data_IF_791162140137
#
_entry.id   IF_791162140137
#
_cell.length_a   1.000
_cell.length_b   1.000
_cell.length_c   1.000
_cell.angle_alpha   90.00
_cell.angle_beta   90.00
_cell.angle_gamma   90.00
#
_symmetry.space_group_name_H-M   'P 1'
#
loop_
_entity.id
_entity.type
_entity.pdbx_description
1 polymer ?
#
# COMPACT_ATOMS: atom_id res chain seq x y z
N UNK A 1 14.04 7.06 -30.07
CA UNK A 1 14.01 5.96 -29.47
C UNK A 1 13.38 4.68 -28.47
N UNK A 2 13.38 3.51 -29.36
CA UNK A 2 12.60 3.09 -28.42
C UNK A 2 13.12 2.65 -26.85
N UNK A 3 11.62 2.52 -25.88
CA UNK A 3 11.92 2.19 -24.62
C UNK A 3 11.72 0.95 -24.41
N UNK A 4 13.34 0.17 -23.99
CA UNK A 4 12.82 -1.16 -23.81
C UNK A 4 13.77 -0.31 -21.88
N UNK A 5 12.54 -1.28 -21.14
CA UNK A 5 12.54 -0.73 -19.43
C UNK A 5 13.32 -1.87 -18.81
N UNK A 6 13.70 -3.00 -19.47
CA UNK A 6 13.97 -4.72 -18.65
C UNK A 6 15.20 -5.17 -19.73
N UNK A 7 16.50 -5.32 -18.64
CA UNK A 7 17.41 -5.71 -19.04
C UNK A 7 16.98 -7.53 -18.56
N UNK A 8 16.48 -8.50 -20.08
CA UNK A 8 16.86 -9.56 -20.12
C UNK A 8 17.98 -10.47 -19.72
N UNK A 9 18.78 -9.94 -19.04
CA UNK A 9 20.44 -10.68 -19.16
C UNK A 9 20.00 -11.37 -17.72
N UNK A 10 18.83 -10.35 -16.79
CA UNK A 10 18.93 -11.32 -15.51
C UNK A 10 18.04 -11.87 -15.31
N UNK A 11 17.30 -12.57 -16.46
CA UNK A 11 16.28 -14.04 -15.96
C UNK A 11 17.02 -15.41 -16.07
N UNK A 12 16.45 -15.79 -15.44
CA UNK A 12 17.90 -17.26 -15.49
C UNK A 12 16.76 -18.23 -16.45
N UNK A 13 17.88 -19.09 -16.95
CA UNK A 13 16.97 -20.03 -18.40
C UNK A 13 16.14 -20.83 -17.91
N UNK A 14 16.09 -21.25 -16.93
CA UNK A 14 14.27 -21.95 -16.52
C UNK A 14 13.04 -20.99 -16.79
N UNK A 15 13.45 -20.15 -15.73
CA UNK A 15 12.43 -19.18 -16.02
C UNK A 15 11.97 -18.68 -17.07
N UNK A 16 13.01 -18.44 -17.98
CA UNK A 16 13.16 -18.16 -19.52
C UNK A 16 12.14 -19.45 -20.66
N UNK A 17 12.63 -20.72 -19.78
CA UNK A 17 12.13 -21.42 -21.18
C UNK A 17 10.61 -21.79 -20.37
N UNK A 18 10.33 -21.57 -19.10
CA UNK A 18 8.70 -21.63 -18.16
C UNK A 18 7.81 -20.92 -18.81
N UNK A 19 8.40 -18.68 -19.18
CA UNK A 19 7.68 -18.39 -19.79
C UNK A 19 7.41 -18.34 -20.99
N UNK A 20 8.29 -19.26 -22.13
CA UNK A 20 8.38 -19.47 -23.64
C UNK A 20 7.55 -20.51 -23.37
N UNK A 21 7.53 -21.20 -22.76
CA UNK A 21 6.35 -22.81 -22.89
C UNK A 21 4.82 -22.42 -22.42
N UNK A 22 4.88 -21.51 -21.59
CA UNK A 22 4.00 -20.65 -21.59
C UNK A 22 2.80 -20.13 -21.88
N UNK A 23 3.46 -19.16 -22.73
CA UNK A 23 3.06 -18.28 -23.64
C UNK A 23 2.96 -19.08 -24.91
N UNK A 24 3.58 -20.56 -25.15
CA UNK A 24 3.30 -21.56 -26.36
C UNK A 24 1.94 -21.98 -25.76
N UNK A 25 1.51 -21.97 -25.11
CA UNK A 25 0.33 -22.88 -24.64
C UNK A 25 -1.04 -22.24 -25.17
N UNK A 26 -1.22 -20.68 -25.42
CA UNK A 26 -2.22 -20.21 -25.78
C UNK A 26 -2.66 -20.15 -26.95
N UNK A 27 -1.49 -20.19 -27.92
CA UNK A 27 -0.77 -20.48 -29.43
C UNK A 27 -1.45 -21.54 -30.04
N UNK A 28 -1.68 -22.67 -29.33
CA UNK A 28 -2.01 -24.34 -29.00
C UNK A 28 -3.06 -24.43 -29.30
N UNK A 29 -4.10 -23.74 -28.48
CA UNK A 29 -5.08 -24.27 -28.06
C UNK A 29 -6.16 -24.62 -29.40
N UNK A 30 -6.42 -25.79 -30.08
CA UNK A 30 -7.48 -25.90 -30.99
C UNK A 30 -6.58 -26.78 -32.39
N UNK A 31 -5.61 -26.59 -32.20
CA UNK A 31 -4.40 -27.46 -33.15
C UNK A 31 -3.53 -28.76 -33.13
N UNK A 32 -4.79 -29.57 -33.38
CA UNK A 32 -5.03 -31.15 -33.25
C UNK A 32 -3.59 -31.70 -34.06
N UNK A 33 -2.25 -32.48 -33.32
CA UNK A 33 -1.12 -32.96 -34.05
C UNK A 33 -1.98 -33.89 -34.75
N UNK A 34 -1.64 -34.04 -36.28
CA UNK A 34 -1.73 -35.16 -36.93
C UNK A 34 -1.33 -36.41 -36.21
N UNK A 35 -2.23 -37.42 -36.18
CA UNK A 35 -2.02 -38.76 -35.67
C UNK A 35 -1.99 -39.60 -36.92
N UNK A 36 -0.50 -39.88 -36.86
CA UNK A 36 -0.01 -40.76 -37.80
C UNK A 36 -0.43 -42.21 -37.55
N UNK A 37 -1.35 -42.44 -38.88
CA UNK A 37 -2.14 -43.64 -39.29
C UNK A 37 -1.07 -44.92 -38.77
N UNK A 38 -1.07 -46.27 -37.88
CA UNK A 38 -0.98 -47.34 -38.14
C UNK A 38 -1.18 -48.24 -39.26
N UNK A 39 -0.58 -48.71 -40.44
CA UNK A 39 -0.81 -49.80 -41.48
C UNK A 39 -1.63 -51.03 -40.70
N UNK A 40 -2.47 -51.65 -41.40
CA UNK A 40 -3.07 -52.71 -40.97
C UNK A 40 -2.05 -53.89 -40.74
N UNK A 41 -2.95 -55.21 -40.23
CA UNK A 41 -2.19 -56.27 -40.25
C UNK A 41 -3.58 -57.25 -40.32
N UNK A 42 -3.69 -58.38 -41.25
CA UNK A 42 -4.35 -59.36 -40.95
C UNK A 42 -4.62 -60.37 -40.28
N UNK A 43 -5.43 -61.08 -39.88
CA UNK A 43 -5.92 -62.92 -39.32
C UNK A 43 -7.49 -62.32 -38.05
N UNK A 44 -8.64 -62.75 -39.29
CA UNK A 44 -9.76 -62.87 -38.45
C UNK A 44 -9.53 -64.60 -37.21
N UNK A 45 -10.49 -65.76 -36.55
CA UNK A 45 -11.96 -64.53 -36.45
C UNK A 45 -12.68 -65.44 -34.89
N UNK A 46 -13.79 -64.94 -34.81
CA UNK A 46 -14.32 -65.56 -34.10
C UNK A 46 -14.80 -66.12 -32.37
N UNK A 47 -15.59 -65.77 -31.74
CA UNK A 47 -16.58 -66.35 -30.80
C UNK A 47 -17.27 -65.75 -30.52
N UNK A 48 -18.83 -66.05 -30.17
CA UNK A 48 -19.87 -65.60 -29.58
C UNK A 48 -20.22 -65.85 -27.78
N UNK A 49 -21.69 -65.35 -27.71
CA UNK A 49 -22.27 -65.32 -26.47
C UNK A 49 -22.47 -64.45 -25.54
N UNK A 50 -23.59 -64.04 -25.01
CA UNK A 50 -25.16 -64.10 -25.30
C UNK A 50 -25.71 -63.10 -24.33
N UNK A 51 -26.84 -63.25 -24.76
CA UNK A 51 -27.79 -61.19 -23.52
C UNK A 51 -28.39 -62.01 -22.49
N UNK A 52 -29.75 -61.67 -22.06
CA UNK A 52 -30.00 -60.66 -22.03
C UNK A 52 -30.29 -60.03 -20.53
N UNK A 53 -30.98 -58.99 -20.03
CA UNK A 53 -31.76 -58.38 -18.73
C UNK A 53 -31.93 -57.05 -18.87
N UNK A 54 -32.85 -56.62 -19.25
CA UNK A 54 -33.39 -55.41 -18.38
C UNK A 54 -34.55 -55.78 -17.89
N UNK A 55 -34.85 -54.57 -16.41
CA UNK A 55 -36.22 -54.47 -16.48
C UNK A 55 -36.59 -53.04 -16.08
N UNK A 56 -37.50 -52.68 -16.73
CA UNK A 56 -38.31 -51.43 -16.97
C UNK A 56 -38.62 -51.08 -15.69
N UNK A 57 -38.34 -49.53 -15.10
CA UNK A 57 -39.25 -48.88 -14.18
C UNK A 57 -39.33 -47.22 -14.42
N UNK A 58 -40.67 -47.66 -14.95
CA UNK A 58 -41.83 -45.95 -14.54
C UNK A 58 -40.99 -44.70 -15.17
N UNK A 59 -41.63 -44.16 -16.61
CA UNK A 59 -42.01 -42.75 -16.93
C UNK A 59 -42.40 -42.42 -15.44
N UNK A 60 -41.86 -40.49 -15.04
CA UNK A 60 -42.78 -39.94 -14.52
C UNK A 60 -42.64 -38.84 -15.26
N UNK A 61 -43.27 -37.89 -15.45
CA UNK A 61 -43.73 -36.38 -16.72
C UNK A 61 -42.48 -35.48 -17.40
N UNK A 62 -42.40 -34.83 -18.12
CA UNK A 62 -41.97 -33.35 -18.35
C UNK A 62 -42.30 -32.31 -17.77
N UNK A 63 -41.48 -32.11 -16.70
CA UNK A 63 -41.53 -30.50 -16.55
C UNK A 63 -40.27 -29.91 -16.94
N UNK A 64 -40.07 -30.04 -18.32
CA UNK A 64 -38.92 -29.04 -19.01
C UNK A 64 -38.89 -27.92 -18.82
N UNK A 65 -37.97 -27.08 -17.22
CA UNK A 65 -38.09 -25.98 -16.82
C UNK A 65 -37.42 -25.32 -17.99
N UNK A 66 -38.08 -24.85 -18.75
CA UNK A 66 -37.40 -23.62 -19.57
C UNK A 66 -36.98 -22.81 -18.82
N UNK A 67 -35.86 -23.20 -18.43
CA UNK A 67 -34.65 -21.37 -17.66
C UNK A 67 -34.68 -20.84 -18.68
N UNK A 68 -35.48 -19.51 -18.70
CA UNK A 68 -35.03 -18.67 -19.68
C UNK A 68 -33.83 -18.21 -18.53
N UNK A 69 -32.61 -18.23 -19.36
CA UNK A 69 -31.43 -17.28 -18.79
C UNK A 69 -31.95 -15.90 -19.29
N UNK A 70 -32.18 -15.29 -18.20
CA UNK A 70 -32.35 -14.07 -18.32
C UNK A 70 -31.06 -13.56 -17.93
N UNK A 71 -30.50 -12.58 -19.46
CA UNK A 71 -29.20 -12.48 -19.39
C UNK A 71 -28.77 -11.43 -18.42
N UNK A 72 -28.41 -12.26 -17.07
CA UNK A 72 -27.01 -11.09 -16.36
C UNK A 72 -26.71 -10.39 -17.00
N UNK A 73 -26.68 -9.42 -17.83
CA UNK A 73 -26.02 -8.53 -18.17
C UNK A 73 -25.03 -8.09 -17.81
N UNK A 74 -23.54 -8.30 -17.44
CA UNK A 74 -22.94 -8.16 -16.74
C UNK A 74 -22.13 -6.55 -16.85
N UNK A 75 -22.51 -5.99 -16.01
CA UNK A 75 -22.39 -4.15 -16.61
C UNK A 75 -20.92 -3.86 -16.83
N UNK A 76 -20.09 -4.90 -16.22
CA UNK A 76 -18.57 -5.02 -16.39
C UNK A 76 -18.22 -4.70 -17.94
N UNK A 77 -18.94 -5.78 -18.59
CA UNK A 77 -18.86 -6.54 -20.09
C UNK A 77 -19.37 -5.29 -20.58
N UNK A 78 -20.11 -4.27 -20.19
CA UNK A 78 -20.64 -2.85 -21.32
C UNK A 78 -19.69 -1.96 -21.35
N UNK A 79 -19.09 -2.20 -20.10
CA UNK A 79 -18.18 -0.77 -19.48
C UNK A 79 -16.82 -1.24 -20.07
N UNK A 80 -16.25 -2.69 -20.17
CA UNK A 80 -15.14 -2.55 -20.92
C UNK A 80 -14.48 -2.41 -22.28
N UNK A 81 -13.82 -1.44 -22.33
CA UNK A 81 -13.07 -1.86 -24.07
C UNK A 81 -12.38 -3.44 -24.62
N UNK A 82 -12.75 -4.29 -23.91
CA UNK A 82 -11.61 -5.41 -24.26
C UNK A 82 -12.21 -6.41 -23.88
N UNK A 83 -12.20 -8.02 -24.03
CA UNK A 83 -12.65 -8.93 -24.21
C UNK A 83 -12.63 -9.40 -22.62
N UNK A 84 -13.13 -9.89 -21.79
CA UNK A 84 -13.34 -10.56 -20.55
C UNK A 84 -13.34 -12.08 -20.47
N UNK A 85 -12.51 -12.73 -20.32
CA UNK A 85 -12.73 -14.06 -19.82
C UNK A 85 -13.76 -14.22 -18.66
N UNK A 86 -14.58 -15.63 -18.48
CA UNK A 86 -15.53 -15.98 -17.63
C UNK A 86 -14.51 -15.74 -16.08
N UNK A 87 -13.58 -16.36 -16.14
CA UNK A 87 -12.43 -15.70 -14.95
C UNK A 87 -11.93 -14.63 -14.64
N UNK A 88 -12.05 -13.92 -15.48
CA UNK A 88 -11.69 -12.59 -15.08
C UNK A 88 -12.82 -11.74 -14.95
N UNK A 89 -14.01 -12.23 -15.30
CA UNK A 89 -15.28 -11.04 -14.80
C UNK A 89 -15.28 -11.37 -13.79
N UNK A 90 -15.54 -12.65 -12.92
CA UNK A 90 -15.67 -13.17 -11.76
C UNK A 90 -14.15 -12.54 -10.48
N UNK A 91 -13.35 -12.80 -10.96
CA UNK A 91 -11.81 -11.81 -10.20
C UNK A 91 -12.49 -10.11 -10.55
N UNK A 92 -13.20 -9.92 -11.10
CA UNK A 92 -13.42 -8.20 -11.69
C UNK A 92 -14.34 -8.13 -10.45
N UNK A 93 -15.22 -8.50 -9.86
CA UNK A 93 -16.16 -8.30 -8.97
C UNK A 93 -15.40 -8.37 -7.61
N UNK A 94 -14.92 -9.20 -7.40
CA UNK A 94 -14.20 -9.21 -6.28
C UNK A 94 -12.86 -7.56 -6.29
N UNK A 95 -12.24 -7.57 -7.24
CA UNK A 95 -11.55 -6.64 -7.21
C UNK A 95 -12.07 -5.47 -7.02
N UNK A 96 -13.05 -4.87 -7.97
CA UNK A 96 -13.71 -3.59 -7.75
C UNK A 96 -14.08 -3.81 -6.05
N UNK A 97 -14.51 -4.68 -5.38
CA UNK A 97 -14.70 -4.57 -3.87
C UNK A 97 -13.34 -3.97 -3.20
N UNK A 98 -12.49 -4.53 -3.75
CA UNK A 98 -10.79 -3.98 -3.57
C UNK A 98 -10.68 -2.51 -3.54
N UNK A 99 -10.78 -2.60 -4.81
CA UNK A 99 -10.05 -0.68 -5.29
C UNK A 99 -10.75 0.01 -4.60
N UNK A 100 -12.29 0.08 -4.25
CA UNK A 100 -12.48 0.85 -2.97
C UNK A 100 -11.71 0.84 -1.80
N UNK A 101 -11.08 0.59 -1.81
CA UNK A 101 -10.12 0.48 -0.72
C UNK A 101 -9.28 1.49 -0.47
N UNK A 102 -8.98 2.75 0.16
CA UNK A 102 -8.05 3.65 0.12
C UNK A 102 -6.71 3.16 0.86
N UNK A 103 -6.19 4.06 0.22
CA UNK A 103 -4.52 3.85 0.99
C UNK A 103 -3.52 4.92 2.06
N UNK A 104 -4.98 4.71 2.81
CA UNK A 104 -4.75 5.27 4.82
C UNK A 104 -5.91 4.12 5.44
N UNK A 105 -5.58 4.42 6.63
CA UNK A 105 -6.37 3.55 8.20
C UNK A 105 -8.11 3.81 7.66
N UNK A 106 -8.89 2.59 7.52
CA UNK A 106 -10.45 2.72 7.19
C UNK A 106 -10.93 4.26 8.44
N UNK A 107 -10.26 4.01 9.70
CA UNK A 107 -10.36 4.77 10.79
C UNK A 107 -10.34 6.45 10.55
N UNK A 108 -9.76 6.57 9.17
CA UNK A 108 -9.89 7.98 8.93
C UNK A 108 -11.09 8.33 7.78
N UNK A 109 -11.91 7.45 7.40
CA UNK A 109 -13.23 7.76 6.59
C UNK A 109 -14.11 8.85 7.06
N UNK A 110 -13.74 8.97 8.64
CA UNK A 110 -14.98 9.81 9.08
C UNK A 110 -14.28 11.25 8.94
N UNK A 111 -13.08 11.46 9.11
CA UNK A 111 -12.26 12.94 9.05
C UNK A 111 -12.02 13.23 7.55
N UNK A 112 -12.04 12.49 6.34
CA UNK A 112 -11.70 12.43 5.02
C UNK A 112 -12.52 11.81 4.61
N UNK A 113 -12.80 12.82 2.95
CA UNK A 113 -14.14 12.29 2.12
C UNK A 113 -13.21 12.19 0.39
N UNK A 114 -13.59 11.24 0.23
CA UNK A 114 -12.88 10.31 -1.77
C UNK A 114 -14.45 10.06 -1.88
N UNK A 115 -14.01 10.91 -3.26
CA UNK A 115 -15.29 10.60 -4.29
C UNK A 115 -14.55 9.33 -5.35
N UNK A 116 -15.03 8.22 -4.91
CA UNK A 116 -14.15 7.06 -5.48
C UNK A 116 -14.92 6.67 -6.88
N UNK A 117 -16.65 7.54 -7.23
CA UNK A 117 -17.05 7.16 -8.22
C UNK A 117 -16.73 7.84 -9.55
N UNK A 118 -16.23 9.19 -9.53
CA UNK A 118 -15.33 9.99 -10.34
C UNK A 118 -13.91 9.78 -10.41
N UNK A 119 -13.31 8.51 -9.50
CA UNK A 119 -12.00 8.63 -9.79
C UNK A 119 -11.59 8.12 -11.28
N UNK A 120 -9.91 8.67 -11.44
CA UNK A 120 -9.54 8.24 -13.28
C UNK A 120 -9.18 6.72 -13.08
N UNK A 121 -8.53 6.40 -11.73
CA UNK A 121 -8.33 4.90 -11.43
C UNK A 121 -9.12 3.71 -11.49
N UNK A 122 -10.41 3.91 -11.31
CA UNK A 122 -11.46 3.04 -11.95
C UNK A 122 -11.94 3.44 -13.14
N UNK A 123 -12.19 4.46 -13.63
CA UNK A 123 -11.94 4.45 -15.00
C UNK A 123 -11.02 3.90 -15.84
N UNK A 124 -9.86 3.89 -15.40
CA UNK A 124 -8.66 3.60 -16.04
C UNK A 124 -8.50 1.60 -16.16
N UNK A 125 -9.42 0.93 -15.14
CA UNK A 125 -9.53 -0.41 -15.02
C UNK A 125 -10.67 -0.77 -16.29
N UNK A 126 -11.32 0.42 -16.79
CA UNK A 126 -12.41 -0.34 -17.82
C UNK A 126 -11.85 -0.15 -19.08
N UNK A 127 -11.02 0.61 -19.23
CA UNK A 127 -10.84 1.40 -20.72
C UNK A 127 -8.89 1.17 -21.05
N UNK A 128 -8.79 0.82 -20.24
CA UNK A 128 -7.15 0.46 -20.36
C UNK A 128 -6.88 -1.35 -20.17
N UNK A 129 -6.39 -2.15 -21.01
CA UNK A 129 -6.27 -3.51 -20.76
C UNK A 129 -5.27 -4.05 -20.04
N UNK A 130 -4.20 -2.91 -20.21
CA UNK A 130 -2.91 -4.05 -19.47
C UNK A 130 -3.19 -3.35 -18.05
N UNK A 131 -3.60 -1.96 -17.89
CA UNK A 131 -3.78 -1.54 -16.41
C UNK A 131 -4.84 -2.51 -15.54
N UNK A 132 -5.93 -3.20 -16.14
CA UNK A 132 -6.91 -3.78 -16.25
C UNK A 132 -6.33 -5.62 -15.43
N UNK A 133 -5.43 -5.91 -16.49
CA UNK A 133 -4.39 -7.10 -15.91
C UNK A 133 -3.62 -7.18 -14.72
N UNK A 134 -2.93 -5.87 -14.79
CA UNK A 134 -2.20 -5.21 -13.40
C UNK A 134 -3.28 -5.67 -12.47
N UNK A 135 -4.43 -4.88 -12.53
CA UNK A 135 -5.12 -4.92 -10.99
C UNK A 135 -4.96 -6.30 -11.07
N UNK A 136 -5.74 -7.08 -11.38
CA UNK A 136 -6.27 -8.65 -11.45
C UNK A 136 -4.52 -8.92 -10.54
N UNK A 137 -3.32 -8.94 -11.54
CA UNK A 137 -2.51 -9.42 -10.84
C UNK A 137 -2.15 -8.96 -9.41
N UNK A 138 -2.12 -7.38 -9.05
CA UNK A 138 -2.09 -7.01 -7.85
C UNK A 138 -2.88 -7.53 -6.57
N UNK A 139 -4.61 -7.50 -7.34
CA UNK A 139 -5.37 -8.06 -6.09
C UNK A 139 -5.11 -9.59 -6.03
N UNK A 140 -4.96 -10.42 -6.66
CA UNK A 140 -4.63 -11.79 -6.61
C UNK A 140 -3.17 -12.29 -5.84
N UNK A 141 -2.03 -10.72 -5.72
CA UNK A 141 -0.88 -11.19 -4.86
C UNK A 141 -1.07 -10.58 -3.27
N UNK A 142 -2.09 -10.28 -3.02
CA UNK A 142 -2.26 -9.92 -1.35
C UNK A 142 -2.75 -11.34 -0.94
N UNK A 143 -2.04 -11.17 0.35
CA UNK A 143 -2.36 -12.39 1.06
C UNK A 143 -3.49 -12.50 2.33
N UNK A 144 -3.81 -13.41 1.79
CA UNK A 144 -5.77 -13.18 2.90
C UNK A 144 -6.60 -12.87 2.15
N UNK A 145 -6.62 -12.31 0.91
CA UNK A 145 -8.11 -12.43 -0.38
C UNK A 145 -8.26 -13.84 -0.47
N UNK A 146 -9.79 -13.70 -0.28
CA UNK A 146 -10.23 -15.06 -0.01
C UNK A 146 -10.58 -15.65 -1.61
N UNK A 147 -9.47 -15.06 -2.66
CA UNK A 147 -9.14 -15.65 -4.21
C UNK A 147 -8.23 -17.32 -4.35
N UNK A 148 -7.59 -17.38 -3.47
CA UNK A 148 -6.58 -18.37 -3.54
C UNK A 148 -7.02 -19.52 -3.10
N UNK A 149 -7.50 -20.29 -4.20
CA UNK A 149 -6.52 -21.96 -4.52
C UNK A 149 -5.21 -22.15 -5.00
N UNK A 150 -4.42 -23.46 -4.88
CA UNK A 150 -3.72 -23.44 -5.65
C UNK A 150 -3.33 -23.26 -7.48
N UNK A 151 -4.73 -22.97 -8.06
CA UNK A 151 -4.77 -23.36 -9.24
C UNK A 151 -4.69 -21.16 -9.60
N UNK A 152 -5.21 -20.70 -8.86
CA UNK A 152 -5.25 -19.22 -8.98
C UNK A 152 -3.51 -18.09 -9.01
N UNK A 153 -2.54 -18.73 -8.41
CA UNK A 153 -1.64 -18.48 -8.32
C UNK A 153 -0.89 -18.53 -10.22
N UNK A 154 -1.49 -19.82 -10.92
CA UNK A 154 -0.94 -19.29 -12.44
C UNK A 154 -2.04 -18.06 -13.13
N UNK A 155 -3.07 -17.94 -12.42
CA UNK A 155 -4.12 -16.92 -13.21
C UNK A 155 -3.44 -15.64 -12.95
N UNK A 156 -3.11 -15.33 -11.73
CA UNK A 156 -2.48 -14.04 -11.09
C UNK A 156 -0.99 -13.45 -12.09
N UNK A 157 -0.02 -14.83 -12.31
CA UNK A 157 1.04 -15.08 -13.11
C UNK A 157 1.02 -14.51 -14.56
N UNK A 158 -0.84 -15.02 -14.98
CA UNK A 158 -0.94 -14.98 -16.68
C UNK A 158 -1.46 -13.40 -16.76
N UNK A 159 -1.87 -12.84 -15.80
CA UNK A 159 -2.48 -11.71 -15.93
C UNK A 159 -1.48 -10.49 -15.78
N UNK A 160 -0.22 -10.88 -14.75
CA UNK A 160 1.11 -10.28 -14.85
C UNK A 160 1.83 -9.99 -16.25
N UNK A 161 1.93 -11.82 -16.83
CA UNK A 161 2.53 -11.85 -18.15
C UNK A 161 1.89 -11.20 -19.05
N UNK A 162 0.40 -10.58 -19.03
CA UNK A 162 -0.41 -10.17 -20.08
C UNK A 162 0.03 -8.37 -19.99
N UNK A 163 0.04 -8.09 -18.41
CA UNK A 163 0.38 -6.70 -18.38
C UNK A 163 1.31 -6.09 -19.08
N UNK A 164 2.68 -7.18 -18.70
CA UNK A 164 4.11 -6.82 -19.21
C UNK A 164 3.86 -6.93 -20.72
N UNK A 165 3.27 -7.70 -21.28
CA UNK A 165 3.14 -7.59 -22.99
C UNK A 165 2.71 -6.34 -23.51
N UNK A 166 1.72 -6.54 -22.83
CA UNK A 166 0.57 -5.06 -22.82
C UNK A 166 1.59 -3.72 -22.91
N UNK A 167 2.35 -3.54 -21.61
CA UNK A 167 3.17 -2.03 -21.61
C UNK A 167 4.26 -2.09 -22.78
N UNK A 168 5.31 -2.78 -22.99
CA UNK A 168 6.01 -3.27 -23.53
C UNK A 168 5.35 -2.25 -25.33
N UNK A 169 4.18 -3.34 -25.25
CA UNK A 169 3.46 -2.91 -27.07
C UNK A 169 2.85 -1.40 -26.90
N UNK A 170 2.97 -0.87 -25.82
CA UNK A 170 2.55 1.12 -25.75
C UNK A 170 4.00 1.53 -25.46
N UNK A 171 4.54 0.84 -24.75
CA UNK A 171 5.91 1.70 -24.51
C UNK A 171 6.97 1.92 -25.88
N UNK A 172 6.52 0.79 -26.74
CA UNK A 172 7.25 1.22 -28.25
C UNK A 172 6.08 1.68 -29.52
N UNK A 173 4.67 2.29 -28.87
CA UNK A 173 4.55 3.09 -29.56
C UNK A 173 4.09 4.29 -29.16
N UNK A 174 2.92 4.83 -29.92
CA UNK A 174 2.78 6.22 -29.77
C UNK A 174 2.30 6.95 -28.23
N UNK A 175 1.48 5.18 -28.26
CA UNK A 175 1.22 5.66 -26.40
C UNK A 175 2.10 5.28 -25.55
N UNK A 176 3.07 5.33 -25.60
CA UNK A 176 4.18 5.66 -24.54
C UNK A 176 3.81 6.30 -23.54
N UNK A 177 3.58 7.66 -23.58
CA UNK A 177 3.21 8.48 -22.65
C UNK A 177 2.24 8.33 -21.95
N UNK A 178 1.06 7.89 -22.71
CA UNK A 178 -0.39 7.98 -22.07
C UNK A 178 -0.59 7.61 -20.89
N UNK A 179 -1.92 8.36 -20.43
CA UNK A 179 -2.29 8.35 -18.93
C UNK A 179 -2.31 6.94 -18.30
N UNK A 180 -3.02 6.10 -19.21
CA UNK A 180 -3.17 4.26 -19.17
C UNK A 180 -1.79 3.97 -19.01
N UNK A 181 -1.04 4.62 -20.02
CA UNK A 181 0.73 3.74 -19.72
C UNK A 181 1.21 4.08 -18.42
N UNK A 182 1.04 5.21 -17.93
CA UNK A 182 1.45 5.24 -16.79
C UNK A 182 1.10 5.14 -15.53
N UNK A 183 -0.52 4.49 -15.69
CA UNK A 183 -1.14 4.18 -14.37
C UNK A 183 -1.15 2.44 -14.28
N UNK A 184 -0.52 2.25 -16.10
CA UNK A 184 -0.20 0.50 -15.50
C UNK A 184 1.14 0.07 -15.09
N UNK A 185 2.27 1.38 -15.34
CA UNK A 185 3.69 1.16 -14.75
C UNK A 185 3.44 1.71 -13.34
N UNK A 186 2.68 2.61 -12.92
CA UNK A 186 2.33 2.49 -11.79
C UNK A 186 1.51 1.43 -10.75
N UNK A 187 0.30 0.79 -11.35
CA UNK A 187 0.44 -0.74 -10.61
C UNK A 187 1.27 -1.19 -10.63
N UNK A 188 2.53 -1.38 -11.74
CA UNK A 188 3.24 -2.53 -11.69
C UNK A 188 4.78 -2.07 -10.38
N UNK A 189 4.54 -0.82 -10.40
CA UNK A 189 5.44 -0.67 -9.10
C UNK A 189 5.14 -0.94 -7.41
N UNK A 190 3.50 -1.10 -7.62
CA UNK A 190 2.73 -1.57 -6.44
C UNK A 190 2.54 -2.77 -6.61
N UNK A 191 2.62 -3.36 -7.39
CA UNK A 191 2.25 -5.09 -6.98
C UNK A 191 3.97 -5.92 -6.82
N UNK A 192 5.04 -5.20 -7.27
CA UNK A 192 6.23 -5.77 -6.82
C UNK A 192 6.74 -5.31 -5.13
N UNK A 193 6.08 -4.22 -4.86
CA UNK A 193 6.16 -3.48 -3.26
C UNK A 193 5.30 -4.79 -2.59
N UNK A 194 3.49 -4.88 -3.44
CA UNK A 194 2.99 -5.88 -1.82
C UNK A 194 3.75 -7.06 -1.79
N UNK A 195 4.68 -7.83 -3.22
CA UNK A 195 5.12 -8.88 -3.19
C UNK A 195 6.29 -8.77 -2.09
N UNK A 196 6.77 -7.54 -1.99
CA UNK A 196 8.57 -7.56 -0.98
C UNK A 196 9.53 -7.10 -2.07
N UNK A 197 9.23 -7.44 -3.49
CA UNK A 197 10.10 -7.33 -4.69
C UNK A 197 10.57 -5.62 -4.79
N UNK A 198 11.26 -5.05 -4.37
CA UNK A 198 11.43 -3.58 -3.74
C UNK A 198 12.70 -3.76 -5.91
N UNK A 199 13.21 -4.26 -5.59
CA UNK A 199 14.30 -3.66 -6.49
C UNK A 199 13.75 -3.90 -7.90
N UNK A 200 13.02 -4.94 -8.33
CA UNK A 200 12.21 -4.36 -9.36
C UNK A 200 10.89 -3.73 -9.62
N UNK A 201 10.16 -3.28 -8.22
CA UNK A 201 9.53 -2.02 -8.02
C UNK A 201 10.16 -0.56 -8.39
N UNK A 202 11.29 -0.46 -8.13
CA UNK A 202 12.24 0.28 -7.73
C UNK A 202 13.12 0.70 -9.96
N UNK A 203 12.75 -0.18 -10.76
CA UNK A 203 12.94 -0.27 -12.04
C UNK A 203 11.95 0.36 -12.59
N UNK A 204 10.22 -0.16 -12.47
CA UNK A 204 9.06 0.59 -12.72
C UNK A 204 9.03 2.47 -12.60
N UNK A 205 9.59 2.62 -10.77
CA UNK A 205 9.63 3.37 -10.93
C UNK A 205 10.85 4.29 -11.65
N UNK A 206 11.57 4.46 -11.96
CA UNK A 206 12.86 4.44 -12.72
C UNK A 206 12.43 4.95 -14.17
N UNK A 207 11.36 4.01 -14.13
CA UNK A 207 10.71 4.16 -15.70
C UNK A 207 9.60 5.05 -15.71
N UNK A 208 8.93 5.25 -14.58
CA UNK A 208 8.30 6.40 -14.91
C UNK A 208 8.58 8.08 -14.52
N UNK A 209 10.16 8.04 -13.83
CA UNK A 209 10.62 9.32 -13.68
C UNK A 209 11.14 9.46 -15.38
N UNK A 210 11.23 8.50 -16.33
CA UNK A 210 11.80 8.68 -17.79
C UNK A 210 10.79 9.00 -18.67
N UNK A 211 9.27 8.38 -18.33
CA UNK A 211 8.32 8.77 -18.94
C UNK A 211 7.59 10.38 -18.26
N UNK A 212 7.84 10.79 -17.16
CA UNK A 212 7.52 11.90 -16.89
C UNK A 212 8.38 13.01 -17.20
N UNK A 213 9.97 12.93 -17.70
CA UNK A 213 10.61 13.60 -17.82
C UNK A 213 9.84 13.61 -19.67
N UNK A 214 9.59 12.54 -20.31
CA UNK A 214 9.63 13.25 -21.77
C UNK A 214 7.81 14.15 -21.93
N UNK A 215 7.38 14.48 -20.71
CA UNK A 215 6.25 15.31 -20.68
C UNK A 215 6.61 16.31 -19.86
N UNK A 216 8.14 16.85 -20.15
CA UNK A 216 8.34 18.22 -19.54
C UNK A 216 8.55 18.46 -17.88
N UNK A 217 8.81 16.94 -17.70
CA UNK A 217 9.08 16.57 -15.95
C UNK A 217 8.40 16.31 -14.93
N UNK A 218 8.63 15.70 -13.61
CA UNK A 218 7.75 15.17 -12.70
C UNK A 218 6.65 16.57 -12.61
N UNK A 219 7.23 17.76 -12.19
CA UNK A 219 6.80 19.18 -11.89
C UNK A 219 5.28 19.68 -13.05
N UNK A 220 6.17 19.53 -14.11
CA UNK A 220 4.75 20.02 -15.75
C UNK A 220 4.01 18.92 -15.25
N UNK A 221 4.21 17.68 -15.19
CA UNK A 221 3.33 16.76 -14.85
C UNK A 221 2.44 16.95 -13.39
N UNK A 222 3.01 17.47 -12.48
CA UNK A 222 2.09 17.52 -10.99
C UNK A 222 1.04 18.68 -11.09
N UNK A 223 1.14 19.81 -12.40
CA UNK A 223 0.61 21.18 -12.56
C UNK A 223 -0.77 21.23 -13.50
N UNK A 224 -0.28 19.76 -14.67
CA UNK A 224 -1.45 19.20 -15.68
C UNK A 224 -1.95 18.14 -15.73
N UNK A 225 -1.52 17.32 -14.54
CA UNK A 225 -2.45 15.81 -14.30
C UNK A 225 -2.19 15.33 -12.59
N UNK A 226 -2.32 16.19 -11.90
CA UNK A 226 -1.91 15.95 -10.61
C UNK A 226 -2.17 14.90 -9.61
N UNK A 227 -3.40 14.11 -10.40
CA UNK A 227 -3.39 12.65 -9.86
C UNK A 227 -2.56 11.63 -10.18
N UNK A 228 -2.06 11.75 -11.81
CA UNK A 228 -1.04 10.59 -11.51
C UNK A 228 0.58 10.99 -11.13
N UNK A 229 0.92 12.19 -10.78
CA UNK A 229 2.24 13.34 -10.61
C UNK A 229 1.88 12.29 -8.40
N UNK A 230 0.89 12.53 -8.04
CA UNK A 230 0.73 12.26 -6.85
C UNK A 230 0.99 10.65 -6.60
N UNK A 231 -0.27 10.09 -7.43
CA UNK A 231 0.68 8.37 -7.47
C UNK A 231 2.12 8.27 -7.75
N UNK A 232 2.64 8.82 -8.27
CA UNK A 232 4.43 8.84 -8.40
C UNK A 232 5.15 9.27 -7.38
N UNK A 233 4.66 9.97 -6.87
CA UNK A 233 5.31 11.05 -5.49
C UNK A 233 5.02 9.83 -4.01
N UNK A 234 3.70 9.32 -4.15
CA UNK A 234 3.44 8.26 -3.05
C UNK A 234 4.52 6.86 -3.26
N UNK A 235 4.32 6.58 -4.72
CA UNK A 235 5.26 5.11 -4.72
C UNK A 235 7.03 5.52 -4.57
N UNK A 236 7.30 6.72 -5.24
CA UNK A 236 9.09 6.94 -4.82
C UNK A 236 9.07 7.16 -2.98
N UNK A 237 8.21 7.77 -2.92
CA UNK A 237 8.22 7.87 -0.87
C UNK A 237 8.09 6.46 -0.13
N UNK A 238 7.39 5.45 -1.00
CA UNK A 238 7.18 4.23 0.02
C UNK A 238 8.31 3.66 -0.10
N UNK A 239 9.07 3.35 -1.48
CA UNK A 239 10.25 2.79 -1.52
C UNK A 239 11.36 3.55 -0.70
N UNK A 240 11.81 5.39 -0.58
CA UNK A 240 12.46 5.93 0.23
C UNK A 240 12.48 5.12 1.96
N UNK A 241 11.00 4.87 1.87
CA UNK A 241 11.12 4.93 3.25
C UNK A 241 11.32 2.98 3.69
N UNK A 242 10.98 2.18 2.93
CA UNK A 242 11.09 1.04 3.18
C UNK A 242 12.95 0.57 2.74
N UNK A 243 13.82 1.54 1.83
CA UNK A 243 14.90 1.40 1.61
C UNK A 243 16.08 1.81 2.26
N UNK A 244 15.58 2.77 3.14
CA UNK A 244 16.22 4.00 3.61
C UNK A 244 16.41 5.18 2.92
N UNK A 245 16.29 5.18 1.71
CA UNK A 245 17.04 5.90 0.75
C UNK A 245 16.26 7.39 0.62
N UNK A 246 17.28 7.87 0.32
CA UNK A 246 16.45 9.94 -0.35
C UNK A 246 15.52 9.11 -1.60
N UNK A 247 14.12 10.29 -1.59
CA UNK A 247 13.40 10.03 -2.47
C UNK A 247 14.23 10.75 -3.76
N UNK A 248 13.70 9.58 -5.11
CA UNK A 248 14.26 10.29 -6.35
C UNK A 248 13.57 11.41 -6.96
N UNK A 249 12.68 12.74 -6.70
CA UNK A 249 12.19 13.78 -6.57
C UNK A 249 12.29 14.71 -5.23
N UNK A 250 11.91 15.66 -5.47
CA UNK A 250 12.27 17.02 -4.11
C UNK A 250 10.81 17.31 -3.77
N UNK A 251 10.50 17.59 -2.95
CA UNK A 251 9.41 18.17 -2.34
C UNK A 251 8.87 19.28 -2.85
N UNK A 252 9.90 20.11 -3.49
CA UNK A 252 10.35 21.28 -4.15
C UNK A 252 9.33 21.20 -5.64
N UNK A 253 9.34 19.40 -6.00
CA UNK A 253 8.43 19.27 -7.22
C UNK A 253 6.84 19.30 -7.42
N UNK A 254 6.33 18.83 -5.77
CA UNK A 254 4.79 18.95 -4.91
C UNK A 254 4.21 20.32 -5.10
N UNK A 255 3.27 21.16 -5.59
CA UNK A 255 2.57 21.78 -5.68
C UNK A 255 2.24 22.25 -4.43
N UNK A 256 2.67 23.32 -3.85
CA UNK A 256 2.27 23.08 -1.99
C UNK A 256 0.84 24.14 -1.79
N UNK A 257 0.78 24.93 -2.44
CA UNK A 257 0.17 26.88 -2.45
C UNK A 257 -1.25 25.85 -1.75
N UNK A 258 -1.95 24.98 -1.66
CA UNK A 258 -3.13 23.98 -1.32
C UNK A 258 -3.07 24.19 0.09
N UNK A 259 -1.56 23.30 -0.06
CA UNK A 259 -1.00 22.52 1.21
C UNK A 259 -0.96 23.66 2.36
N UNK A 260 0.02 24.50 1.92
CA UNK A 260 -0.01 25.60 2.68
C UNK A 260 -1.22 26.74 3.52
N UNK A 261 -2.46 26.71 2.40
CA UNK A 261 -3.60 27.28 2.97
C UNK A 261 -4.24 26.63 3.71
N UNK A 262 -3.71 25.02 3.43
CA UNK A 262 -4.99 24.18 4.96
C UNK A 262 -4.03 24.12 5.92
N UNK A 263 -2.54 24.60 6.08
CA UNK A 263 -1.90 24.00 7.57
C UNK A 263 -1.95 25.62 7.93
N UNK A 264 -2.10 26.53 7.23
CA UNK A 264 -2.08 28.27 7.82
C UNK A 264 -3.96 28.52 8.43
N UNK A 265 -4.75 27.57 7.97
CA UNK A 265 -5.93 27.87 8.73
C UNK A 265 -6.22 27.16 9.99
N UNK A 266 -5.13 26.46 10.31
CA UNK A 266 -5.26 25.92 11.64
C UNK A 266 -4.61 26.24 12.65
N UNK A 267 -4.95 26.99 13.43
CA UNK A 267 -5.18 28.18 14.59
C UNK A 267 -3.87 27.31 15.67
N UNK A 268 -3.17 27.30 15.64
CA UNK A 268 -2.35 26.76 17.14
C UNK A 268 -2.43 27.16 18.19
N UNK A 269 -2.37 26.16 19.42
CA UNK A 269 -2.05 26.46 20.77
C UNK A 269 -1.64 26.32 21.12
N UNK A 270 -0.23 26.54 21.33
CA UNK A 270 1.14 25.61 21.94
C UNK A 270 1.18 25.55 23.56
N UNK A 271 1.32 24.62 23.75
CA UNK A 271 1.87 24.52 25.37
C UNK A 271 3.25 24.85 25.21
N UNK A 272 3.41 26.46 25.10
CA UNK A 272 4.27 27.30 24.97
C UNK A 272 5.56 26.86 25.64
N UNK A 273 5.64 26.14 26.17
CA UNK A 273 6.90 26.18 27.23
C UNK A 273 7.82 24.30 27.40
N UNK A 274 6.94 23.71 26.71
CA UNK A 274 7.52 22.35 26.77
C UNK A 274 8.37 22.40 25.30
N UNK A 275 7.32 22.55 24.66
CA UNK A 275 8.42 22.12 22.94
C UNK A 275 9.24 23.17 22.88
N UNK A 276 9.29 24.83 23.69
CA UNK A 276 10.25 25.70 23.42
C UNK A 276 11.57 25.06 24.24
N UNK A 277 11.66 23.85 25.30
CA UNK A 277 12.77 23.15 25.75
C UNK A 277 13.70 22.02 24.54
N UNK A 278 12.49 21.72 24.00
CA UNK A 278 13.08 20.46 23.42
C UNK A 278 13.82 20.93 21.66
N UNK A 279 12.66 21.90 21.36
CA UNK A 279 12.94 22.88 20.17
C UNK A 279 14.13 23.71 20.54
N UNK A 280 14.82 23.79 21.24
CA UNK A 280 16.11 24.83 21.96
C UNK A 280 17.25 23.87 21.12
N UNK A 281 16.96 22.96 21.17
CA UNK A 281 18.37 21.93 20.63
C UNK A 281 18.67 21.06 19.67
N UNK A 282 16.66 21.59 18.56
CA UNK A 282 16.80 21.03 17.34
C UNK A 282 17.14 21.61 16.49
N UNK A 283 17.45 21.43 15.17
CA UNK A 283 17.76 21.98 13.94
C UNK A 283 16.19 22.32 13.56
N UNK A 284 16.72 23.57 12.87
CA UNK A 284 15.63 24.55 12.28
C UNK A 284 14.77 23.82 11.32
N UNK A 285 15.42 23.25 10.05
CA UNK A 285 14.27 22.89 9.11
C UNK A 285 13.50 21.59 10.00
N UNK A 286 13.92 20.98 10.95
CA UNK A 286 13.26 19.86 11.73
C UNK A 286 12.03 20.26 12.59
N UNK A 287 12.19 21.27 13.37
CA UNK A 287 11.40 22.06 13.85
C UNK A 287 10.19 22.67 13.26
N UNK A 288 10.63 23.04 12.22
CA UNK A 288 9.70 23.75 11.52
C UNK A 288 8.72 22.37 10.83
N UNK A 289 8.94 21.44 9.93
CA UNK A 289 8.46 20.29 9.82
C UNK A 289 7.48 19.91 10.83
N UNK A 290 8.42 19.86 12.08
CA UNK A 290 7.64 19.17 13.52
C UNK A 290 6.26 20.12 13.75
N UNK A 291 5.99 21.03 13.30
CA UNK A 291 4.95 22.07 13.35
C UNK A 291 3.86 22.04 12.25
N UNK A 292 4.23 21.62 11.21
CA UNK A 292 3.39 21.93 10.20
C UNK A 292 2.94 19.68 10.21
N UNK A 293 3.18 19.16 10.79
CA UNK A 293 2.95 17.64 11.10
C UNK A 293 2.17 18.06 12.27
N UNK A 294 1.98 18.77 13.44
CA UNK A 294 1.09 18.54 14.57
C UNK A 294 0.03 19.80 13.78
N UNK A 295 -0.20 20.82 12.83
CA UNK A 295 -1.00 21.54 12.46
C UNK A 295 -1.81 20.03 11.57
N UNK A 296 -1.25 19.38 10.74
CA UNK A 296 -2.23 18.02 10.55
C UNK A 296 -2.61 17.40 11.53
N UNK A 297 -2.25 16.59 12.44
CA UNK A 297 -2.82 16.19 13.32
C UNK A 297 -4.24 16.74 14.05
N UNK A 298 -4.19 17.96 14.95
CA UNK A 298 -4.90 19.32 14.76
C UNK A 298 -6.32 18.97 13.86
N UNK A 299 -5.70 19.16 12.68
CA UNK A 299 -6.87 19.55 11.52
C UNK A 299 -7.56 18.30 11.29
N UNK A 300 -7.28 17.15 11.53
CA UNK A 300 -7.47 15.92 11.28
C UNK A 300 -8.23 15.50 12.37
N UNK A 301 -7.91 15.85 13.89
CA UNK A 301 -8.61 15.68 14.52
C UNK A 301 -9.94 16.69 15.07
N UNK A 302 -9.68 17.84 14.52
CA UNK A 302 -11.00 18.78 13.73
C UNK A 302 -12.01 18.32 13.39
N UNK A 303 -11.82 17.89 12.23
CA UNK A 303 -12.56 17.45 10.85
C UNK A 303 -13.16 15.98 11.52
N UNK A 304 -12.96 15.42 12.86
CA UNK A 304 -13.88 14.18 13.16
C UNK A 304 -14.89 14.62 13.66
N UNK A 305 -14.98 15.70 14.02
CA UNK A 305 -16.42 16.13 14.54
C UNK A 305 -17.13 17.29 13.77
N UNK A 306 -16.12 17.86 12.67
CA UNK A 306 -17.53 18.25 11.81
C UNK A 306 -18.16 17.86 10.88
N UNK A 307 -18.75 18.50 10.42
CA UNK A 307 -19.81 18.09 8.97
C UNK A 307 -18.68 18.35 8.02
N UNK A 308 -17.76 19.07 8.15
CA UNK A 308 -16.91 19.27 6.47
C UNK A 308 -15.91 18.76 6.68
N UNK A 309 -15.57 17.41 5.47
CA UNK A 309 -14.43 16.47 5.94
C UNK A 309 -13.20 17.10 4.93
N UNK A 310 -12.28 16.62 5.41
CA UNK A 310 -10.97 16.70 4.54
C UNK A 310 -10.66 16.41 2.89
N UNK A 311 -10.87 17.18 1.90
CA UNK A 311 -10.83 15.91 0.64
C UNK A 311 -9.65 15.46 0.18
N UNK A 312 -9.69 13.81 0.06
CA UNK A 312 -9.21 12.70 -0.10
C UNK A 312 -7.68 13.02 -0.77
N UNK A 313 -7.94 13.57 -1.95
CA UNK A 313 -6.76 14.30 -2.87
C UNK A 313 -5.62 15.35 -2.09
N UNK A 314 -6.02 16.34 -1.28
CA UNK A 314 -5.72 17.26 -0.39
C UNK A 314 -4.65 16.47 0.73
N UNK A 315 -5.62 15.63 1.27
CA UNK A 315 -5.07 14.94 2.44
C UNK A 315 -4.15 14.63 2.14
N UNK A 316 -3.95 13.24 0.82
CA UNK A 316 -2.67 13.10 0.04
C UNK A 316 -1.47 13.88 0.04
N UNK A 317 -1.88 14.86 -0.83
CA UNK A 317 -1.03 15.65 -1.33
C UNK A 317 -0.25 16.68 0.18
N UNK A 318 -0.85 16.50 1.13
CA UNK A 318 0.15 17.10 2.55
C UNK A 318 0.94 15.76 2.77
N UNK A 319 0.19 14.37 3.12
CA UNK A 319 0.80 13.59 3.77
C UNK A 319 2.37 13.13 2.83
N UNK A 320 2.11 13.22 1.14
CA UNK A 320 3.57 13.08 0.43
C UNK A 320 4.28 14.16 0.67
N UNK A 321 3.98 15.51 0.66
CA UNK A 321 4.74 16.76 0.75
C UNK A 321 5.82 16.77 2.23
N UNK A 322 5.04 16.63 3.06
CA UNK A 322 5.49 16.19 4.64
C UNK A 322 6.75 15.26 4.88
N UNK A 323 5.94 14.03 4.19
CA UNK A 323 6.84 12.78 4.17
C UNK A 323 8.36 12.89 3.23
N UNK A 324 8.10 13.52 2.30
CA UNK A 324 9.10 13.87 1.32
C UNK A 324 9.90 15.17 1.47
N UNK A 325 9.62 16.41 3.08
CA UNK A 325 10.28 17.23 3.62
C UNK A 325 11.16 16.56 4.38
N UNK A 326 10.79 15.23 5.69
CA UNK A 326 11.04 14.69 6.30
C UNK A 326 12.40 13.78 5.73
N UNK A 327 12.01 13.19 4.84
CA UNK A 327 12.88 12.24 4.23
C UNK A 327 14.12 12.98 3.68
N UNK A 328 14.26 14.30 3.48
CA UNK A 328 15.20 15.15 2.86
C UNK A 328 15.81 15.32 4.31
N UNK A 329 15.26 15.60 5.14
CA UNK A 329 15.74 15.85 6.50
C UNK A 329 16.86 14.49 7.35
N UNK A 330 16.60 13.48 6.91
CA UNK A 330 17.27 12.38 7.54
C UNK A 330 16.87 11.36 6.75
N UNK A 331 17.25 10.88 5.60
CA UNK A 331 16.82 9.32 5.29
C UNK A 331 16.92 8.17 6.19
N UNK A 332 16.32 7.23 6.29
CA UNK A 332 16.71 6.22 7.28
C UNK A 332 17.95 5.33 6.76
N UNK A 333 18.61 5.55 5.77
CA UNK A 333 19.65 4.58 6.00
C UNK A 333 20.84 5.60 6.08
N UNK A 334 20.84 6.69 6.06
CA UNK A 334 21.70 8.26 6.72
C UNK A 334 22.26 8.04 8.06
N UNK A 335 23.82 8.53 8.12
CA UNK A 335 23.90 7.90 10.03
C UNK A 335 23.28 8.89 10.86
N UNK A 336 22.70 8.76 12.06
CA UNK A 336 21.95 9.45 12.73
C UNK A 336 22.05 10.94 12.96
N UNK A 337 21.39 11.76 13.58
CA UNK A 337 21.22 12.99 13.70
C UNK A 337 22.32 13.52 14.43
N UNK A 338 23.37 14.35 14.87
CA UNK A 338 24.72 14.22 15.79
C UNK A 338 23.95 14.54 17.13
N UNK A 339 22.99 14.96 17.16
CA UNK A 339 21.93 15.15 18.50
C UNK A 339 20.54 14.24 18.95
N UNK A 340 20.89 13.29 19.50
CA UNK A 340 20.02 12.16 19.98
C UNK A 340 18.10 12.49 20.51
N UNK A 341 18.08 13.58 20.73
CA UNK A 341 16.81 14.14 20.72
C UNK A 341 16.47 14.67 19.11
N UNK A 342 16.71 14.94 18.37
CA UNK A 342 16.90 15.17 17.14
C UNK A 342 16.40 13.82 16.26
N UNK A 343 17.60 13.11 16.40
CA UNK A 343 17.38 11.80 15.69
C UNK A 343 16.02 10.75 16.22
N UNK A 344 15.88 10.83 17.29
CA UNK A 344 14.21 10.26 18.34
C UNK A 344 13.07 11.16 17.86
N UNK A 345 13.11 12.73 17.55
CA UNK A 345 12.30 13.05 17.40
C UNK A 345 12.03 12.77 15.48
N UNK A 346 13.08 13.13 15.00
CA UNK A 346 13.06 12.60 13.40
C UNK A 346 12.24 10.81 13.01
N UNK A 347 12.64 10.03 13.87
CA UNK A 347 12.29 8.78 13.97
C UNK A 347 10.18 8.68 14.22
N UNK A 348 10.26 9.48 15.52
CA UNK A 348 9.29 9.37 15.83
C UNK A 348 8.56 9.94 14.87
N UNK A 349 8.14 11.05 14.44
CA UNK A 349 7.64 11.63 13.01
C UNK A 349 7.67 11.08 11.84
N UNK A 350 8.56 10.42 11.48
CA UNK A 350 8.59 9.42 10.24
C UNK A 350 7.70 8.40 10.59
N UNK A 351 7.55 7.36 11.95
CA UNK A 351 6.65 6.79 12.42
C UNK A 351 5.39 7.30 12.30
N UNK A 352 5.05 8.82 13.21
CA UNK A 352 3.90 9.38 12.86
C UNK A 352 3.02 9.49 11.62
N UNK A 353 3.96 9.54 10.56
CA UNK A 353 3.90 9.62 8.84
C UNK A 353 3.73 8.47 8.60
N UNK A 354 3.78 7.32 8.75
CA UNK A 354 4.12 5.98 8.38
C UNK A 354 2.62 5.41 8.31
N UNK A 355 1.60 6.13 9.83
CA UNK A 355 0.56 6.00 10.05
C UNK A 355 -0.25 5.84 9.15
N UNK A 356 -0.35 6.81 8.05
CA UNK A 356 -0.90 7.27 6.98
C UNK A 356 -0.78 6.35 5.89
N UNK A 357 0.27 5.64 6.10
CA UNK A 357 0.42 5.05 4.40
C UNK A 357 0.23 3.43 4.42
N UNK A 358 -1.15 3.45 4.62
CA UNK A 358 -1.78 1.87 5.27
C UNK A 358 -1.64 1.47 3.57
N UNK A 359 -1.74 0.13 3.33
CA UNK A 359 -1.37 -0.59 2.43
C UNK A 359 -2.95 -0.97 1.38
N UNK A 360 -2.98 -1.47 0.18
CA UNK A 360 -4.31 -1.35 -0.35
C UNK A 360 -5.25 -2.82 0.55
N UNK A 361 -3.92 -4.04 1.09
CA UNK A 361 -5.16 -4.83 2.21
C UNK A 361 -5.46 -3.91 3.58
N UNK A 362 -4.86 -2.88 3.97
CA UNK A 362 -5.00 -1.84 5.27
C UNK A 362 -4.52 -2.39 6.08
N UNK A 363 -3.24 -3.22 5.75
CA UNK A 363 -2.53 -3.44 6.58
C UNK A 363 -1.09 -2.43 6.49
N UNK A 364 -0.57 -1.93 7.43
CA UNK A 364 0.86 -1.26 7.59
C UNK A 364 1.77 -1.78 7.29
N UNK A 365 2.66 -0.68 6.16
CA UNK A 365 3.89 -1.40 5.09
C UNK A 365 5.16 -1.85 5.95
N UNK A 366 5.88 -2.91 5.86
CA UNK A 366 6.90 -3.27 6.63
C UNK A 366 8.03 -2.29 6.31
N UNK A 367 8.46 -1.37 7.38
CA UNK A 367 9.42 -0.60 7.62
C UNK A 367 10.85 -0.60 8.24
N UNK A 368 11.48 -2.02 7.52
CA UNK A 368 12.78 -2.78 8.37
C UNK A 368 13.59 -1.60 9.10
N UNK A 369 13.76 -0.58 8.03
CA UNK A 369 15.06 0.06 8.48
C UNK A 369 14.39 1.34 9.57
N UNK A 370 13.37 1.80 9.53
CA UNK A 370 12.56 2.56 10.98
C UNK A 370 12.36 1.39 11.99
N UNK A 371 12.36 0.18 12.11
CA UNK A 371 12.44 -0.34 12.52
C UNK A 371 13.40 -0.42 13.98
N UNK A 372 14.32 -0.64 12.73
CA UNK A 372 15.94 -0.94 13.29
C UNK A 372 16.54 0.26 13.69
N UNK A 373 15.96 1.24 12.94
CA UNK A 373 16.94 2.64 13.74
C UNK A 373 16.49 3.26 14.77
N UNK A 374 14.60 3.18 15.16
CA UNK A 374 13.82 3.11 16.36
C UNK A 374 14.32 2.50 17.81
N UNK A 375 14.92 0.88 17.52
CA UNK A 375 15.70 0.13 18.35
C UNK A 375 16.77 0.57 18.67
N UNK A 376 17.80 1.29 17.83
CA UNK A 376 19.19 1.68 17.84
C UNK A 376 19.00 2.78 19.10
N UNK A 377 17.90 3.69 18.69
CA UNK A 377 17.93 4.84 19.78
C UNK A 377 17.35 4.47 20.97
N UNK A 378 16.27 4.12 20.98
CA UNK A 378 16.28 3.47 22.38
C UNK A 378 16.58 2.97 23.48
N UNK A 379 17.74 1.81 22.61
CA UNK A 379 19.13 1.55 23.43
C UNK A 379 19.71 2.25 24.32
N UNK A 380 19.81 3.18 23.72
CA UNK A 380 20.80 4.26 24.33
C UNK A 380 20.43 4.20 26.45
N UNK A 381 21.64 4.61 26.94
CA UNK A 381 21.58 4.60 28.31
C UNK A 381 20.71 5.74 29.32
N UNK A 382 20.29 5.59 30.22
CA UNK A 382 19.40 6.35 31.24
C UNK A 382 19.92 7.55 31.18
N UNK A 383 19.04 8.50 30.19
CA UNK A 383 18.91 9.93 30.29
C UNK A 383 17.98 10.26 31.55
N UNK A 384 18.47 11.77 31.93
CA UNK A 384 18.52 12.14 33.37
C UNK A 384 17.49 13.25 32.84
N UNK A 385 16.82 13.48 31.52
CA UNK A 385 15.86 14.66 30.70
C UNK A 385 14.29 14.18 30.88
N UNK A 386 13.70 14.58 31.65
CA UNK A 386 11.98 14.48 31.25
C UNK A 386 11.93 14.81 29.49
N UNK A 387 12.39 15.51 29.33
CA UNK A 387 12.56 15.79 27.88
C UNK A 387 12.46 14.40 27.06
N UNK A 388 13.69 13.86 27.22
CA UNK A 388 14.19 12.87 26.56
C UNK A 388 12.76 11.31 26.86
N UNK A 389 12.69 11.35 28.28
CA UNK A 389 11.69 10.37 28.75
C UNK A 389 10.13 10.97 27.84
N UNK A 390 9.64 12.09 27.57
CA UNK A 390 8.53 12.30 27.12
C UNK A 390 8.49 11.64 25.57
N UNK A 391 9.47 12.10 24.82
CA UNK A 391 9.86 11.75 23.53
C UNK A 391 10.20 10.69 23.35
N UNK A 392 10.46 9.88 24.10
CA UNK A 392 11.08 8.00 23.84
C UNK A 392 9.52 7.62 24.13
N UNK A 393 9.06 8.02 24.89
CA UNK A 393 7.55 7.58 25.31
C UNK A 393 6.82 7.33 24.19
N UNK A 394 5.93 8.73 23.18
CA UNK A 394 5.84 8.97 22.70
C UNK A 394 6.59 8.23 21.45
N UNK A 395 7.73 8.47 21.25
CA UNK A 395 7.87 7.87 19.71
C UNK A 395 7.79 5.85 19.40
N UNK A 396 8.02 5.79 20.69
CA UNK A 396 7.75 4.24 20.91
C UNK A 396 6.03 3.57 20.91
N UNK A 397 5.23 4.43 21.46
CA UNK A 397 3.61 4.29 21.40
C UNK A 397 3.65 4.24 20.20
N UNK A 398 4.00 5.50 18.71
CA UNK A 398 3.63 6.00 17.48
C UNK A 398 4.08 4.47 16.84
N UNK A 399 5.54 4.61 17.46
CA UNK A 399 6.02 3.30 16.54
C UNK A 399 5.65 2.07 16.54
N UNK A 400 4.88 1.49 18.10
CA UNK A 400 3.71 0.38 18.12
C UNK A 400 2.45 0.71 17.68
N UNK A 401 2.04 1.29 16.75
CA UNK A 401 0.38 1.81 16.01
C UNK A 401 0.86 1.57 14.37
N UNK A 402 2.34 1.53 14.09
CA UNK A 402 2.59 1.19 12.94
C UNK A 402 3.85 0.15 12.54
N UNK A 403 4.69 0.19 13.20
CA UNK A 403 6.05 -0.70 12.60
C UNK A 403 6.57 -1.80 13.80
N UNK A 404 6.10 -1.58 14.81
CA UNK A 404 6.42 -2.37 16.18
C UNK A 404 5.80 -3.84 16.80
N UNK A 405 6.08 -4.58 16.00
CA UNK A 405 5.65 -5.71 16.38
C UNK A 405 5.12 -6.35 17.61
N UNK A 406 4.50 -7.38 17.70
CA UNK A 406 4.32 -7.83 19.24
C UNK A 406 5.54 -8.75 19.52
N UNK A 407 6.34 -9.06 18.19
CA UNK A 407 7.41 -9.85 18.86
C UNK A 407 8.78 -9.14 19.23
N UNK A 408 8.35 -7.82 19.25
CA UNK A 408 9.25 -6.72 19.75
C UNK A 408 9.13 -6.36 21.20
N UNK A 409 8.40 -7.14 21.58
CA UNK A 409 7.38 -6.79 23.13
C UNK A 409 8.48 -7.02 24.19
N UNK A 410 9.57 -7.55 24.04
CA UNK A 410 10.75 -7.98 24.82
C UNK A 410 11.50 -7.01 25.25
N UNK A 411 11.50 -5.85 24.27
CA UNK A 411 12.29 -4.53 24.87
C UNK A 411 12.03 -3.03 24.33
N UNK A 412 10.50 -3.16 23.99
CA UNK A 412 9.68 -2.30 23.93
C UNK A 412 8.92 -2.01 25.15
N UNK A 413 8.34 -2.84 26.06
CA UNK A 413 7.67 -2.87 26.97
C UNK A 413 8.47 -2.46 28.69
N UNK A 414 9.84 -3.01 28.72
CA UNK A 414 10.66 -2.55 29.59
C UNK A 414 10.87 -0.88 29.24
N UNK A 415 11.15 -0.94 28.06
CA UNK A 415 11.85 0.66 27.65
C UNK A 415 10.28 1.50 27.89
N UNK A 416 9.18 1.49 27.71
CA UNK A 416 8.29 2.54 28.07
C UNK A 416 7.71 2.23 29.26
N UNK A 417 7.88 1.06 30.11
CA UNK A 417 7.65 1.02 31.78
C UNK A 417 8.69 1.51 32.27
N UNK A 418 9.96 1.68 32.19
CA UNK A 418 11.34 2.52 32.90
C UNK A 418 10.87 4.07 32.09
N UNK A 419 10.61 4.68 31.07
CA UNK A 419 9.97 5.65 31.12
C UNK A 419 9.01 6.31 31.42
N UNK A 420 8.05 5.36 31.74
CA UNK A 420 6.57 5.97 32.41
C UNK A 420 6.94 5.87 34.03
N UNK A 421 8.12 5.36 34.66
CA UNK A 421 8.39 5.46 36.12
C UNK A 421 8.95 6.55 36.39
N UNK A 422 9.86 6.89 35.56
CA UNK A 422 10.62 8.05 35.55
C UNK A 422 10.03 9.38 35.38
N UNK A 423 9.34 9.43 34.78
CA UNK A 423 8.06 10.60 34.60
C UNK A 423 6.61 10.43 35.89
N UNK A 424 6.89 9.80 36.53
CA UNK A 424 5.69 9.64 37.65
C UNK A 424 4.38 9.15 36.94
N UNK A 425 4.40 8.43 35.96
CA UNK A 425 2.78 8.62 35.21
C UNK A 425 1.91 7.65 35.95
N UNK A 426 1.36 7.81 36.47
CA UNK A 426 0.41 6.76 37.48
C UNK A 426 -0.89 6.83 36.96
N UNK A 427 -1.31 7.37 35.46
CA UNK A 427 -2.64 7.19 35.26
C UNK A 427 -3.24 7.21 34.14
N UNK A 428 -4.05 6.96 33.57
CA UNK A 428 -4.19 6.74 31.84
C UNK A 428 -4.40 8.13 31.76
N UNK A 429 -4.82 9.04 31.95
CA UNK A 429 -5.40 10.85 32.14
C UNK A 429 -3.62 11.26 31.80
N UNK A 430 -2.82 10.78 32.77
CA UNK A 430 -1.33 11.80 32.23
C UNK A 430 -0.54 11.00 31.44
N UNK A 431 -0.58 9.61 31.38
CA UNK A 431 0.03 8.97 29.93
C UNK A 431 -0.50 9.98 28.69
N UNK A 432 -1.75 10.23 28.67
CA UNK A 432 -2.47 10.73 27.41
C UNK A 432 -2.10 11.82 27.47
N UNK A 433 -1.77 12.81 28.42
CA UNK A 433 -1.53 14.51 28.42
C UNK A 433 -0.21 14.23 27.83
N UNK A 434 0.92 13.11 28.60
CA UNK A 434 1.66 13.61 27.96
C UNK A 434 2.18 13.05 26.60
N UNK A 435 1.71 12.07 25.96
CA UNK A 435 1.92 12.01 24.46
C UNK A 435 1.60 12.62 23.28
N UNK A 436 -0.51 13.47 23.59
CA UNK A 436 -0.83 14.44 23.14
C UNK A 436 0.43 15.88 22.92
N UNK A 437 0.83 15.69 23.95
CA UNK A 437 2.37 16.77 23.67
C UNK A 437 2.78 17.14 22.47
N UNK A 438 3.00 15.97 21.91
CA UNK A 438 3.54 15.54 20.03
C UNK A 438 2.40 15.19 19.23
N UNK A 439 2.61 15.08 18.17
CA UNK A 439 1.48 14.79 17.14
C UNK A 439 0.55 14.09 17.40
N UNK A 440 -0.59 13.57 17.30
CA UNK A 440 -1.13 12.58 17.74
C UNK A 440 -2.85 12.78 17.09
N UNK A 441 -2.88 11.77 16.42
CA UNK A 441 -4.14 11.53 15.93
C UNK A 441 -5.42 10.51 16.66
N UNK A 442 -6.37 10.95 17.16
CA UNK A 442 -7.28 9.77 18.13
C UNK A 442 -7.84 9.10 17.76
N UNK A 443 -8.41 8.87 16.28
CA UNK A 443 -8.72 8.03 15.84
C UNK A 443 -7.66 7.00 15.50
N UNK A 444 -6.21 7.48 15.22
CA UNK A 444 -5.60 6.27 15.08
C UNK A 444 -4.63 5.76 16.14
N UNK A 445 -4.09 6.66 16.91
CA UNK A 445 -3.73 6.47 18.31
C UNK A 445 -4.14 5.65 19.56
N UNK A 446 -5.01 6.27 19.59
CA UNK A 446 -6.11 6.15 21.14
C UNK A 446 -6.14 4.37 21.56
N UNK A 447 -6.50 3.80 20.47
CA UNK A 447 -6.54 2.84 20.53
C UNK A 447 -5.56 1.70 20.52
N UNK A 448 -4.57 2.59 20.06
CA UNK A 448 -3.49 1.36 20.65
C UNK A 448 -2.72 1.76 21.99
N UNK A 449 -3.06 2.81 22.34
CA UNK A 449 -2.54 3.82 23.36
C UNK A 449 -3.01 2.72 24.75
N UNK A 450 -4.22 2.89 24.73
CA UNK A 450 -5.43 2.10 26.04
C UNK A 450 -4.88 0.40 25.87
N UNK A 451 -4.78 -0.19 24.56
CA UNK A 451 -4.40 -1.79 24.63
C UNK A 451 -3.28 -2.14 25.27
N UNK A 452 -2.29 -0.83 24.57
CA UNK A 452 -0.20 -1.02 25.60
C UNK A 452 -0.68 -0.59 26.94
N UNK A 453 -1.09 0.12 27.16
CA UNK A 453 -1.57 0.76 28.80
C UNK A 453 -2.10 -0.40 29.75
N UNK A 454 -2.87 -1.10 28.85
CA UNK A 454 -3.73 -2.20 30.15
C UNK A 454 -2.79 -3.33 29.79
N UNK A 455 -1.66 -3.36 29.10
CA UNK A 455 -0.70 -4.90 29.07
C UNK A 455 0.65 -4.03 30.05
N UNK A 456 1.29 -3.30 30.22
CA UNK A 456 2.03 -2.52 31.00
C UNK A 456 0.82 -2.45 32.76
N UNK A 457 0.01 -2.22 32.73
CA UNK A 457 -0.33 -1.86 34.20
C UNK A 457 -0.51 -3.20 34.90
N UNK A 458 -0.16 -4.32 34.00
CA UNK A 458 -0.65 -5.80 34.45
C UNK A 458 1.02 -5.95 34.86
N UNK A 459 1.81 -5.46 34.45
CA UNK A 459 3.41 -5.65 35.00
C UNK A 459 3.53 -4.46 36.02
N UNK A 460 3.11 -3.17 35.85
CA UNK A 460 3.68 -2.23 36.66
C UNK A 460 3.08 -2.03 38.18
N UNK A 461 1.87 -3.12 38.32
CA UNK A 461 0.94 -2.82 39.44
C UNK A 461 0.23 -1.65 39.84
N UNK A 462 -0.03 -1.02 38.30
CA UNK A 462 -0.91 0.25 38.25
C UNK A 462 -2.24 -0.18 38.28
N UNK A 463 -3.39 0.86 39.03
CA UNK A 463 -5.16 0.05 39.02
C UNK A 463 -5.35 -0.01 37.29
N UNK A 464 -5.66 -1.10 37.21
CA UNK A 464 -6.37 -0.99 35.66
C UNK A 464 -7.65 -0.14 35.26
N UNK A 465 -7.68 0.92 33.94
CA UNK A 465 -8.27 1.37 33.49
C UNK A 465 -9.76 0.91 34.01
N UNK A 466 -10.78 1.42 35.08
CA UNK A 466 -12.21 1.32 35.49
C UNK A 466 -12.64 1.52 33.93
N UNK A 467 -13.02 0.80 33.58
CA UNK A 467 -14.23 0.99 32.58
C UNK A 467 -15.47 1.64 33.15
N UNK A 468 -16.05 3.06 32.65
CA UNK A 468 -16.96 3.67 32.86
C UNK A 468 -18.21 3.56 31.60
#
# INVERSE_FOLDING_TARGET
>A
MTLQFIDNSSIDSNTRRLIRSHAAKGKNIGKGRPRRKPRPAEGSPLLSVGGPNEPLVARSENAQRITIERPHFDAVSLCSTFELSSTSRRMFRQVFSFIRVELYPRQLEIAIEHDMASSMWVRFIFVDEAYFHCIIAMVSAISGFPLIGKEDSAESLRHLAHTFRLVNEKLSGREATADTTFAAVVAMTQYYRLRGDHKQGLVHLDGLRHMACMRGGISHLAQTHPALARKIFRADLEFALNLGTPTKFSHADIPSDHIIKLLDNTTHTLSSLWLSTVFAQVPEDLREITFEIFKLAQSINAHTSSAQKIDGDLFHDVIIFLGYRLNAINPLSAPPISHGLSDMLCLGLQSFMASFFAGLNRKMPSLPKLSARIKSVAVEPSHTSQSWHKLRLWMLFIGRTTILKQCEDSWVLPDIITSIRYLGISSPGGLQETLSQFPWVNLLHDDVCERLYVKISTDLQIPPLLVI
#
